data_IF_186338624742
#
_entry.id   IF_186338624742
#
_cell.length_a   1.000
_cell.length_b   1.000
_cell.length_c   1.000
_cell.angle_alpha   90.00
_cell.angle_beta   90.00
_cell.angle_gamma   90.00
#
_symmetry.space_group_name_H-M   'P 1'
#
loop_
_entity.id
_entity.type
_entity.pdbx_description
1 polymer ?
#
# COMPACT_ATOMS: atom_id res chain seq x y z
N UNK A 1 -6.58 -16.75 13.70
CA UNK A 1 -6.73 -15.20 12.54
C UNK A 1 -6.63 -14.32 13.51
N UNK A 2 -7.48 -14.15 14.45
CA UNK A 2 -7.55 -13.16 15.51
C UNK A 2 -6.27 -13.12 15.93
N UNK A 3 -5.20 -13.48 16.48
CA UNK A 3 -4.42 -13.66 17.16
C UNK A 3 -3.18 -12.94 16.22
N UNK A 4 -3.03 -13.94 15.07
CA UNK A 4 -2.06 -13.36 13.84
C UNK A 4 -2.30 -11.81 13.62
N UNK A 5 -3.43 -11.74 13.35
CA UNK A 5 -3.93 -9.97 12.98
C UNK A 5 -3.41 -9.42 13.99
N UNK A 6 -4.38 -9.04 15.08
CA UNK A 6 -4.18 -8.14 16.25
C UNK A 6 -3.12 -8.17 17.07
N UNK A 7 -1.68 -9.57 17.11
CA UNK A 7 -0.39 -9.52 18.00
C UNK A 7 0.66 -9.55 16.83
N UNK A 8 0.50 -10.57 16.14
CA UNK A 8 1.43 -10.97 15.12
C UNK A 8 2.10 -9.91 13.96
N UNK A 9 0.92 -9.14 13.51
CA UNK A 9 1.08 -8.07 12.64
C UNK A 9 0.97 -6.63 13.02
N UNK A 10 -0.07 -6.60 14.07
CA UNK A 10 -0.77 -4.82 14.06
C UNK A 10 0.54 -4.66 15.19
N UNK A 11 1.54 -5.44 16.06
CA UNK A 11 2.49 -4.63 16.79
C UNK A 11 3.52 -4.31 16.19
N UNK A 12 4.30 -5.04 15.27
CA UNK A 12 5.36 -4.83 14.10
C UNK A 12 4.77 -3.63 13.82
N UNK A 13 3.80 -3.35 12.70
CA UNK A 13 3.49 -2.45 12.39
C UNK A 13 3.21 -0.86 12.78
N UNK A 14 2.54 -1.06 13.88
CA UNK A 14 2.08 0.34 14.33
C UNK A 14 3.90 0.70 15.08
N UNK A 15 4.15 -0.08 15.32
CA UNK A 15 6.05 0.14 15.97
C UNK A 15 6.90 0.79 14.95
N UNK A 16 6.77 0.32 13.42
CA UNK A 16 7.13 0.31 12.75
C UNK A 16 6.96 1.70 12.15
N UNK A 17 5.61 2.40 12.30
CA UNK A 17 5.20 3.53 11.75
C UNK A 17 5.55 4.60 12.49
N UNK A 18 5.51 4.11 13.85
CA UNK A 18 5.82 5.24 14.48
C UNK A 18 7.63 5.57 14.67
N UNK A 19 8.41 4.61 14.84
CA UNK A 19 9.90 4.28 14.55
C UNK A 19 10.40 5.26 13.59
N UNK A 20 9.83 5.42 12.92
CA UNK A 20 9.87 5.83 11.43
C UNK A 20 9.78 7.28 11.19
N UNK A 21 9.18 7.94 12.36
CA UNK A 21 9.32 9.41 12.71
C UNK A 21 9.53 9.54 13.86
N UNK A 22 10.03 8.95 15.07
CA UNK A 22 10.79 8.79 16.48
C UNK A 22 11.48 7.38 16.36
N UNK A 23 12.79 6.90 17.03
CA UNK A 23 13.24 5.56 17.44
C UNK A 23 13.05 5.92 18.84
N UNK A 24 12.16 6.63 19.56
CA UNK A 24 12.16 6.50 20.72
C UNK A 24 10.30 6.27 20.61
N UNK A 25 9.41 6.24 19.92
CA UNK A 25 7.98 6.06 20.04
C UNK A 25 7.61 4.91 20.36
N UNK A 26 6.90 4.66 20.74
CA UNK A 26 6.24 3.30 21.20
C UNK A 26 4.59 3.46 21.10
N UNK A 27 3.94 2.30 20.47
CA UNK A 27 3.04 1.88 20.74
C UNK A 27 2.16 0.60 21.41
N UNK A 28 1.51 1.00 22.16
CA UNK A 28 0.94 -0.21 23.14
C UNK A 28 -0.50 -0.08 23.37
N UNK A 29 -0.75 -2.19 23.03
CA UNK A 29 -2.31 -2.19 22.94
C UNK A 29 -2.44 -1.55 24.56
N UNK A 30 -3.99 -0.63 24.43
CA UNK A 30 -4.54 -0.46 25.92
C UNK A 30 -5.43 -1.76 26.11
N UNK A 31 -6.59 -2.25 25.13
CA UNK A 31 -7.02 -3.39 25.16
C UNK A 31 -7.01 -3.55 23.56
N UNK A 32 -7.09 -4.75 23.00
CA UNK A 32 -7.09 -5.67 21.70
C UNK A 32 -8.17 -6.93 21.60
N UNK A 33 -8.33 -7.64 20.67
CA UNK A 33 -8.85 -8.94 21.18
C UNK A 33 -8.02 -9.99 20.75
N UNK A 34 -8.30 -11.25 21.13
CA UNK A 34 -9.93 -11.67 22.01
C UNK A 34 -10.11 -10.42 23.66
N UNK A 35 -11.11 -10.04 22.95
CA UNK A 35 -12.02 -9.42 24.08
C UNK A 35 -12.87 -10.46 25.02
N UNK A 36 -12.89 -10.08 26.11
CA UNK A 36 -13.63 -10.91 27.33
C UNK A 36 -15.36 -10.28 26.56
N UNK A 37 -16.31 -10.95 26.97
CA UNK A 37 -17.67 -10.82 26.30
C UNK A 37 -18.47 -10.14 26.89
N UNK A 38 -18.06 -9.36 27.84
CA UNK A 38 -18.43 -7.94 29.14
C UNK A 38 -17.79 -6.55 28.51
N UNK A 39 -17.04 -6.74 26.96
CA UNK A 39 -16.77 -5.24 27.21
C UNK A 39 -17.63 -4.50 26.10
N UNK A 40 -17.98 -3.32 26.30
CA UNK A 40 -18.97 -2.67 25.63
C UNK A 40 -18.36 -1.54 24.98
N UNK A 41 -16.63 -1.32 24.95
CA UNK A 41 -16.00 -0.22 24.49
C UNK A 41 -15.58 -0.43 22.82
N UNK A 42 -14.40 0.52 22.46
CA UNK A 42 -13.75 0.64 21.14
C UNK A 42 -13.42 -0.84 21.20
N UNK A 43 -13.42 -1.33 19.66
CA UNK A 43 -12.86 -2.63 19.33
C UNK A 43 -11.30 -2.69 19.48
N UNK A 44 -10.44 -1.73 19.60
CA UNK A 44 -9.01 -2.00 19.88
C UNK A 44 -8.93 -0.39 20.57
N UNK A 45 -8.12 0.15 21.29
CA UNK A 45 -7.24 0.93 21.85
C UNK A 45 -5.73 0.52 21.85
N UNK A 46 -5.26 2.12 21.12
CA UNK A 46 -4.08 1.76 21.73
C UNK A 46 -2.62 3.42 21.95
N UNK A 47 -2.21 3.23 22.67
CA UNK A 47 -1.37 4.69 23.43
C UNK A 47 -0.16 4.62 22.08
N UNK A 48 -0.14 5.47 21.56
CA UNK A 48 0.88 6.24 21.13
C UNK A 48 1.62 7.05 21.99
N UNK A 49 3.09 7.19 22.24
CA UNK A 49 4.19 7.86 23.05
C UNK A 49 5.34 7.85 23.08
N UNK A 50 6.10 9.17 23.13
CA UNK A 50 7.37 8.99 22.76
C UNK A 50 8.08 8.74 24.41
N UNK A 51 8.90 7.59 24.85
CA UNK A 51 9.43 7.28 26.04
C UNK A 51 10.79 7.77 25.67
N UNK A 52 11.05 9.06 26.23
CA UNK A 52 12.50 9.55 26.44
C UNK A 52 13.48 9.09 27.56
N UNK A 53 12.70 7.81 28.35
CA UNK A 53 13.76 7.41 29.14
C UNK A 53 13.78 5.90 28.48
N UNK A 54 13.63 5.56 27.41
CA UNK A 54 13.90 4.60 26.77
C UNK A 54 14.49 4.42 26.06
N UNK A 55 16.11 3.04 25.47
CA UNK A 55 16.40 3.26 24.49
C UNK A 55 16.11 3.40 23.06
N UNK A 56 16.58 3.65 21.89
CA UNK A 56 15.53 3.95 20.52
C UNK A 56 15.46 2.78 20.43
N UNK A 57 14.88 2.25 19.65
CA UNK A 57 14.11 1.02 19.25
C UNK A 57 15.11 1.02 17.76
N UNK A 58 15.84 0.31 17.31
CA UNK A 58 16.28 -0.19 15.73
C UNK A 58 15.47 -0.38 14.94
N UNK A 59 15.96 -0.25 13.85
CA UNK A 59 15.05 -0.56 12.84
C UNK A 59 15.22 -2.03 12.12
N UNK A 60 14.46 -2.77 11.89
CA UNK A 60 14.28 -4.06 11.14
C UNK A 60 15.05 -3.86 10.01
N UNK A 61 15.34 -5.52 10.09
CA UNK A 61 16.54 -5.98 9.09
C UNK A 61 16.38 -5.62 7.70
N UNK A 62 14.76 -6.38 7.53
CA UNK A 62 13.83 -6.32 6.14
C UNK A 62 14.11 -4.70 6.05
N UNK A 63 13.51 -4.02 6.87
CA UNK A 63 13.52 -2.03 6.39
C UNK A 63 14.53 -1.70 5.79
N UNK A 64 16.01 -2.13 6.20
CA UNK A 64 16.95 -1.67 5.88
C UNK A 64 17.24 -2.30 4.16
N UNK A 65 16.85 -3.25 3.66
CA UNK A 65 17.04 -3.89 2.27
C UNK A 65 16.18 -3.58 1.28
N UNK A 66 14.74 -3.05 2.51
CA UNK A 66 13.68 -2.23 1.28
C UNK A 66 14.14 -0.87 1.27
N UNK A 67 14.22 -0.08 2.10
CA UNK A 67 14.81 0.68 1.65
C UNK A 67 16.10 1.07 0.66
N UNK A 68 17.05 0.33 0.26
CA UNK A 68 17.29 0.14 -0.94
C UNK A 68 16.54 -0.02 -2.28
N UNK A 69 15.92 -0.78 -2.68
CA UNK A 69 15.10 -0.78 -3.63
C UNK A 69 14.75 0.26 -4.02
N UNK A 70 14.87 0.49 -5.44
CA UNK A 70 14.11 1.22 -6.21
C UNK A 70 12.83 2.09 -6.13
N UNK A 71 11.96 1.19 -6.12
CA UNK A 71 10.33 1.42 -4.97
C UNK A 71 10.53 2.37 -4.44
N UNK A 72 10.98 2.22 -2.73
CA UNK A 72 11.63 2.60 -1.62
C UNK A 72 11.88 4.22 -1.62
N UNK A 73 12.90 4.31 -2.76
CA UNK A 73 13.73 5.67 -3.43
C UNK A 73 12.76 6.42 -4.34
N UNK A 74 11.73 5.98 -4.92
CA UNK A 74 10.93 6.61 -6.14
C UNK A 74 10.29 7.54 -5.11
N UNK A 75 10.48 9.28 -5.65
CA UNK A 75 9.92 10.45 -5.20
C UNK A 75 8.88 10.63 -6.28
N UNK A 76 7.73 11.09 -5.54
CA UNK A 76 6.25 11.47 -6.19
C UNK A 76 6.40 12.61 -6.17
N UNK A 77 6.33 13.61 -7.55
CA UNK A 77 6.41 14.61 -7.48
C UNK A 77 4.79 15.24 -7.24
N UNK A 78 4.30 16.34 -6.13
CA UNK A 78 3.51 17.47 -6.50
C UNK A 78 2.89 17.72 -7.67
N UNK A 79 2.12 17.55 -8.19
CA UNK A 79 1.63 18.40 -9.26
C UNK A 79 1.17 19.85 -8.43
N UNK A 80 1.35 20.89 -9.27
CA UNK A 80 0.83 22.27 -8.41
C UNK A 80 -1.14 21.65 -8.76
N UNK A 81 -1.89 22.06 -7.98
CA UNK A 81 -2.92 21.96 -8.03
C UNK A 81 -3.23 23.57 -8.67
N UNK A 82 -4.66 23.22 -9.56
CA UNK A 82 -5.03 24.28 -10.54
C UNK A 82 -6.35 24.44 -10.13
N UNK A 83 -6.82 23.75 -9.15
CA UNK A 83 -8.03 23.72 -8.45
C UNK A 83 -8.05 24.62 -7.00
N UNK A 84 -8.87 25.37 -6.73
CA UNK A 84 -9.39 26.14 -5.86
C UNK A 84 -9.72 24.86 -4.86
N UNK A 85 -9.16 24.74 -3.47
CA UNK A 85 -9.79 23.69 -2.50
C UNK A 85 -9.77 22.97 -2.28
N UNK A 86 -9.90 22.52 -0.73
CA UNK A 86 -9.07 20.86 -0.47
C UNK A 86 -7.94 21.47 0.73
N UNK A 87 -7.42 20.22 1.16
CA UNK A 87 -6.43 20.43 1.26
C UNK A 87 -5.01 19.90 0.74
N UNK A 88 -3.67 20.79 0.88
CA UNK A 88 -3.02 20.31 0.02
C UNK A 88 -1.73 19.26 0.86
N UNK A 89 -1.92 19.55 2.26
CA UNK A 89 -1.34 18.61 3.49
C UNK A 89 -1.90 18.68 4.52
N UNK A 90 -1.68 17.91 4.98
CA UNK A 90 -1.77 17.61 6.72
C UNK A 90 -0.82 18.08 7.92
N UNK A 91 -1.05 19.30 7.81
CA UNK A 91 0.23 20.17 9.31
C UNK A 91 -1.11 20.76 10.07
N UNK A 92 -1.47 20.23 11.09
CA UNK A 92 -2.06 20.89 12.03
C UNK A 92 -2.77 20.24 12.91
N UNK A 93 -4.09 20.81 13.64
CA UNK A 93 -4.85 20.40 14.27
C UNK A 93 -5.35 18.76 14.02
N UNK A 94 -5.10 17.45 14.81
CA UNK A 94 -5.89 16.41 14.58
C UNK A 94 -7.15 16.59 14.55
N UNK A 95 -7.90 16.32 13.44
CA UNK A 95 -9.40 15.65 12.86
C UNK A 95 -9.87 14.63 13.49
N UNK A 96 -11.13 14.77 14.40
CA UNK A 96 -12.00 13.48 14.58
C UNK A 96 -11.98 12.58 13.39
N UNK A 97 -12.57 13.25 12.53
CA UNK A 97 -12.71 12.12 11.37
C UNK A 97 -12.16 12.86 10.29
N UNK A 98 -10.32 12.25 9.86
CA UNK A 98 -9.75 13.06 8.44
C UNK A 98 -10.87 12.09 7.27
N UNK A 99 -11.61 12.97 6.51
CA UNK A 99 -12.19 12.06 5.33
C UNK A 99 -11.18 12.65 3.65
N UNK A 100 -11.10 11.39 2.98
CA UNK A 100 -10.02 11.09 2.03
C UNK A 100 -10.91 13.13 1.03
N UNK A 101 -12.49 12.71 1.32
CA UNK A 101 -12.38 14.77 0.89
C UNK A 101 -12.55 15.34 0.93
N UNK A 102 -11.56 15.49 1.87
CA UNK A 102 -11.09 16.95 2.63
C UNK A 102 -9.85 17.56 1.81
N UNK A 103 -9.31 16.57 1.35
CA UNK A 103 -7.66 16.99 0.23
C UNK A 103 -8.60 17.39 -0.86
N UNK A 104 -7.32 18.04 -1.44
CA UNK A 104 -7.23 18.69 -2.77
C UNK A 104 -6.53 17.47 -3.95
N UNK A 105 -7.31 17.89 -5.13
CA UNK A 105 -7.56 16.98 -6.39
C UNK A 105 -5.32 16.34 -6.35
N UNK A 106 -4.78 17.71 -6.14
CA UNK A 106 -3.58 16.93 -5.91
C UNK A 106 -2.53 16.02 -5.06
N UNK A 107 -3.55 16.65 -3.96
CA UNK A 107 -3.11 15.86 -3.07
C UNK A 107 -3.45 14.05 -3.01
N UNK A 108 -4.81 14.04 -3.25
CA UNK A 108 -5.46 13.27 -3.54
C UNK A 108 -4.57 11.81 -4.41
N UNK A 109 -4.18 12.92 -5.33
CA UNK A 109 -3.38 11.81 -6.69
C UNK A 109 -2.42 11.01 -6.10
N UNK A 110 -1.36 12.42 -5.13
CA UNK A 110 -0.02 11.59 -4.43
C UNK A 110 -0.43 10.33 -3.58
N UNK A 111 -1.35 10.98 -3.12
CA UNK A 111 -1.85 9.69 -1.84
C UNK A 111 -2.55 8.10 -2.71
N UNK A 112 -2.60 8.77 -3.82
CA UNK A 112 -3.29 7.29 -4.36
C UNK A 112 -2.00 6.71 -5.37
N UNK A 113 -0.96 7.51 -5.83
CA UNK A 113 0.65 6.78 -5.97
C UNK A 113 0.78 6.27 -4.97
N UNK A 114 1.19 7.16 -3.18
CA UNK A 114 1.62 6.31 -2.58
C UNK A 114 1.03 4.95 -1.98
N UNK A 115 0.00 4.53 -2.17
CA UNK A 115 -0.62 3.42 -1.57
C UNK A 115 -0.62 2.71 -2.97
N UNK A 116 -0.44 2.96 -4.24
CA UNK A 116 -0.24 1.99 -4.83
C UNK A 116 1.29 1.64 -4.64
N UNK A 117 2.24 2.52 -4.23
CA UNK A 117 3.88 1.70 -3.82
C UNK A 117 3.85 1.19 -2.63
N UNK A 118 2.85 1.17 -2.07
CA UNK A 118 2.67 0.67 -0.61
C UNK A 118 2.19 -0.96 -1.13
N UNK A 119 1.47 -0.91 -1.58
CA UNK A 119 1.00 -2.40 -2.00
C UNK A 119 2.06 -2.90 -2.69
N UNK A 120 3.10 -2.76 -3.63
CA UNK A 120 4.11 -2.90 -4.39
C UNK A 120 5.49 -3.58 -2.86
N UNK A 121 5.49 -2.61 -1.98
CA UNK A 121 6.59 -2.75 -1.11
C UNK A 121 5.92 -3.73 0.03
N UNK A 122 4.00 -4.22 0.53
CA UNK A 122 4.39 -5.14 1.14
C UNK A 122 4.28 -6.33 -0.15
N UNK A 123 4.25 -6.76 -1.55
CA UNK A 123 4.59 -7.56 -2.15
C UNK A 123 6.08 -7.82 -1.91
N UNK A 124 7.03 -7.05 -2.49
CA UNK A 124 8.23 -7.48 -2.00
C UNK A 124 8.69 -7.91 -0.72
N UNK A 125 8.25 -7.08 0.38
CA UNK A 125 9.08 -7.11 1.47
C UNK A 125 8.40 -8.79 2.04
N UNK A 126 7.62 -9.22 1.87
CA UNK A 126 6.07 -10.85 1.96
C UNK A 126 7.70 -11.53 1.09
N UNK A 127 7.75 -10.89 -0.17
CA UNK A 127 8.54 -11.95 -0.95
C UNK A 127 9.94 -11.98 -0.25
N UNK A 128 10.41 -11.19 -0.20
CA UNK A 128 12.08 -11.19 0.40
C UNK A 128 11.57 -12.08 1.89
N UNK A 129 10.72 -11.80 2.68
CA UNK A 129 10.53 -13.05 3.98
C UNK A 129 10.16 -14.25 3.80
N UNK A 130 9.30 -14.26 2.58
CA UNK A 130 9.19 -15.81 2.38
C UNK A 130 10.87 -16.59 1.85
N UNK A 131 11.09 -15.80 0.65
CA UNK A 131 12.30 -16.60 0.20
C UNK A 131 13.80 -16.72 1.27
N UNK A 132 13.97 -15.76 2.66
CA UNK A 132 14.51 -16.62 3.33
C UNK A 132 14.18 -17.63 4.21
N UNK A 133 13.13 -17.69 4.69
CA UNK A 133 12.61 -18.49 5.24
C UNK A 133 12.36 -20.01 4.58
N UNK A 134 11.71 -19.66 3.41
CA UNK A 134 11.19 -20.97 2.59
C UNK A 134 11.97 -21.19 1.04
N UNK A 135 12.53 -20.67 0.80
CA UNK A 135 13.61 -20.46 -0.69
C UNK A 135 12.78 -19.76 -1.41
N UNK A 136 13.15 -19.63 -2.97
CA UNK A 136 12.80 -18.68 -3.43
C UNK A 136 11.46 -18.83 -4.08
N UNK A 137 11.62 -20.45 -4.92
CA UNK A 137 10.42 -21.26 -5.49
C UNK A 137 9.04 -21.03 -4.40
N UNK A 138 9.47 -21.04 -2.80
CA UNK A 138 8.03 -21.09 -2.02
C UNK A 138 7.58 -19.68 -2.55
N UNK A 139 8.65 -18.81 -2.16
CA UNK A 139 8.21 -17.15 -2.55
C UNK A 139 7.29 -16.75 -4.39
N UNK A 140 8.28 -17.81 -5.25
CA UNK A 140 7.48 -17.10 -6.47
C UNK A 140 5.66 -18.02 -5.99
N UNK A 141 6.00 -19.33 -6.03
CA UNK A 141 4.41 -20.00 -5.93
C UNK A 141 3.17 -19.03 -4.88
N UNK A 142 3.65 -18.74 -3.85
CA UNK A 142 2.65 -17.82 -3.09
C UNK A 142 2.11 -16.02 -3.70
N UNK A 143 3.65 -15.85 -4.23
CA UNK A 143 3.26 -14.34 -4.91
C UNK A 143 2.08 -14.47 -6.21
N UNK A 144 2.82 -15.65 -7.36
CA UNK A 144 1.64 -16.35 -8.27
C UNK A 144 0.34 -16.10 -7.61
N UNK A 145 0.16 -17.08 -6.56
CA UNK A 145 -1.03 -17.20 -6.10
C UNK A 145 -1.97 -16.00 -5.32
N UNK A 146 -1.14 -14.97 -4.80
CA UNK A 146 -1.82 -14.46 -4.11
C UNK A 146 -1.98 -13.07 -5.07
N UNK A 147 -1.10 -12.77 -6.13
CA UNK A 147 -1.66 -11.83 -7.31
C UNK A 147 -2.72 -12.31 -7.92
N UNK A 148 -2.50 -13.44 -8.44
CA UNK A 148 -4.17 -13.71 -9.42
C UNK A 148 -5.58 -13.91 -8.55
N UNK A 149 -4.92 -13.88 -7.13
CA UNK A 149 -6.50 -13.84 -6.33
C UNK A 149 -6.81 -12.04 -5.64
N UNK A 150 -5.68 -11.96 -5.61
CA UNK A 150 -5.83 -9.98 -5.61
C UNK A 150 -5.94 -9.44 -6.43
N UNK A 151 -5.72 -9.90 -7.54
CA UNK A 151 -5.80 -8.75 -9.07
C UNK A 151 -7.48 -9.23 -9.40
N UNK A 152 -7.60 -10.30 -9.23
CA UNK A 152 -9.11 -11.11 -10.14
C UNK A 152 -10.14 -9.70 -9.22
N UNK A 153 -10.17 -10.05 -7.87
CA UNK A 153 -10.87 -9.13 -6.73
C UNK A 153 -10.94 -7.67 -7.27
N UNK A 154 -9.59 -7.12 -7.08
CA UNK A 154 -9.76 -5.98 -7.58
C UNK A 154 -9.95 -5.55 -9.07
N UNK A 155 -10.18 -6.10 -9.84
CA UNK A 155 -10.15 -5.95 -11.50
C UNK A 155 -12.16 -6.05 -11.45
N UNK A 156 -12.33 -6.89 -10.46
CA UNK A 156 -13.81 -6.92 -10.92
C UNK A 156 -14.49 -5.44 -9.59
N UNK A 157 -14.00 -5.12 -8.76
CA UNK A 157 -14.36 -4.06 -8.16
C UNK A 157 -14.26 -2.56 -9.12
N UNK A 158 -12.78 -2.72 -9.70
CA UNK A 158 -12.69 -1.58 -10.82
C UNK A 158 -13.45 -1.75 -12.06
N UNK A 159 -14.16 -2.75 -12.20
CA UNK A 159 -15.21 -3.37 -13.77
C UNK A 159 -16.51 -2.34 -13.61
N UNK A 160 -17.06 -2.94 -11.55
CA UNK A 160 -18.20 -2.50 -11.38
C UNK A 160 -17.91 -0.59 -11.13
N UNK A 161 -17.14 -0.67 -10.55
CA UNK A 161 -16.93 1.00 -10.12
C UNK A 161 -17.14 1.99 -11.68
N UNK A 162 -16.46 1.66 -12.78
CA UNK A 162 -16.34 2.07 -14.06
C UNK A 162 -17.43 1.59 -14.99
N UNK A 163 -18.31 1.02 -14.35
CA UNK A 163 -19.41 0.62 -14.92
C UNK A 163 -19.49 -0.12 -16.47
N UNK A 164 -18.27 -0.71 -16.28
CA UNK A 164 -18.05 -1.45 -17.10
C UNK A 164 -18.95 -2.50 -17.82
N UNK A 165 -20.41 -2.66 -17.76
CA UNK A 165 -21.00 -3.55 -17.87
C UNK A 165 -21.15 -5.03 -18.85
N UNK A 166 -20.56 -4.01 -20.09
CA UNK A 166 -20.01 -5.35 -21.55
C UNK A 166 -18.41 -5.80 -21.06
N UNK A 167 -18.11 -7.35 -20.90
CA UNK A 167 -16.75 -7.68 -20.98
C UNK A 167 -15.90 -7.78 -22.07
N UNK A 168 -16.03 -6.45 -22.77
CA UNK A 168 -15.50 -6.30 -23.86
C UNK A 168 -14.02 -5.88 -23.99
N UNK A 169 -13.22 -5.85 -25.02
CA UNK A 169 -12.06 -5.16 -25.20
C UNK A 169 -11.54 -3.76 -24.40
N UNK A 170 -12.15 -3.42 -24.59
CA UNK A 170 -12.21 -1.40 -23.66
C UNK A 170 -12.43 -1.53 -22.51
N UNK A 171 -13.60 -2.90 -21.77
CA UNK A 171 -13.55 -2.98 -20.59
C UNK A 171 -12.64 -3.13 -19.96
N UNK A 172 -11.55 -4.87 -20.39
CA UNK A 172 -10.18 -4.56 -20.27
C UNK A 172 -9.29 -3.83 -19.89
N UNK A 173 -8.95 -2.72 -20.94
CA UNK A 173 -8.16 -1.84 -21.06
C UNK A 173 -8.67 -0.38 -19.87
N UNK A 174 -9.94 -0.34 -19.86
CA UNK A 174 -10.27 0.92 -18.94
C UNK A 174 -9.86 0.01 -17.40
N UNK A 175 -10.03 -0.88 -17.04
CA UNK A 175 -9.35 -1.64 -16.07
C UNK A 175 -8.29 -1.42 -15.85
N UNK A 176 -7.17 -2.12 -16.51
CA UNK A 176 -5.65 -2.45 -16.38
C UNK A 176 -5.37 -0.67 -16.32
N UNK A 177 -6.29 0.23 -17.13
CA UNK A 177 -5.34 1.56 -16.81
C UNK A 177 -5.25 2.50 -15.41
N UNK A 178 -6.10 1.39 -14.56
CA UNK A 178 -6.21 2.57 -13.07
C UNK A 178 -6.28 0.89 -12.43
N UNK A 179 -5.48 0.39 -12.48
CA UNK A 179 -4.96 -0.80 -11.86
C UNK A 179 -4.18 -1.29 -10.92
N UNK A 180 -4.25 -0.85 -9.86
CA UNK A 180 -2.99 -0.36 -8.95
C UNK A 180 -1.92 -1.23 -8.87
N UNK A 181 -1.45 -2.52 -9.67
CA UNK A 181 -0.69 -3.31 -9.80
C UNK A 181 -0.02 -2.60 -11.40
N UNK A 182 -0.41 -1.68 -12.11
CA UNK A 182 0.24 -1.08 -13.27
C UNK A 182 0.40 0.42 -12.82
N UNK A 183 0.29 0.87 -11.54
CA UNK A 183 0.30 2.30 -10.89
C UNK A 183 1.44 2.17 -9.69
N UNK A 184 2.44 3.26 -9.41
CA UNK A 184 2.30 4.59 -10.47
C UNK A 184 3.13 4.72 -11.76
N UNK A 185 2.70 5.20 -12.75
CA UNK A 185 3.50 5.44 -14.13
C UNK A 185 4.84 5.46 -13.52
N UNK A 186 5.70 6.00 -12.50
CA UNK A 186 7.06 6.46 -12.50
C UNK A 186 7.42 4.99 -12.22
N UNK A 187 6.79 4.24 -12.07
CA UNK A 187 7.62 2.64 -11.43
C UNK A 187 7.37 1.90 -12.46
N UNK A 188 6.41 1.65 -12.87
CA UNK A 188 5.82 0.55 -14.18
C UNK A 188 4.91 1.72 -15.19
N UNK A 189 6.26 1.86 -16.09
CA UNK A 189 5.73 2.89 -17.33
C UNK A 189 5.06 1.81 -18.64
N UNK A 190 3.65 1.55 -18.48
CA UNK A 190 2.93 0.98 -19.73
C UNK A 190 2.16 1.86 -20.31
N UNK A 191 2.60 1.09 -21.88
CA UNK A 191 1.82 2.00 -22.74
C UNK A 191 0.20 0.65 -22.99
N UNK A 192 -0.83 1.13 -23.34
CA UNK A 192 -1.68 -0.28 -23.80
C UNK A 192 -2.45 0.81 -24.79
N UNK A 193 -2.76 -0.20 -25.95
CA UNK A 193 -3.38 -0.34 -27.27
C UNK A 193 -3.91 -0.70 -27.93
N UNK A 194 -5.16 -0.65 -28.33
CA UNK A 194 -6.18 -1.59 -29.17
C UNK A 194 -5.59 -1.73 -29.95
N UNK A 195 -5.36 -2.96 -30.81
CA UNK A 195 -5.16 -3.22 -32.04
C UNK A 195 -6.45 -4.02 -32.63
N UNK A 196 -7.54 -4.15 -32.31
CA UNK A 196 -8.66 -4.87 -33.09
C UNK A 196 -9.34 -4.66 -32.13
N UNK A 197 -10.76 -4.76 -32.72
CA UNK A 197 -12.23 -5.15 -32.11
C UNK A 197 -12.19 -6.02 -30.71
N UNK A 198 -11.00 -6.68 -30.50
CA UNK A 198 -11.32 -8.23 -29.76
C UNK A 198 -9.75 -8.29 -29.16
N UNK A 199 -8.38 -7.14 -29.12
CA UNK A 199 -7.33 -7.19 -29.02
C UNK A 199 -7.14 -5.92 -28.83
N UNK A 200 -6.10 -5.96 -27.97
CA UNK A 200 -5.07 -4.97 -27.05
C UNK A 200 -3.72 -5.02 -27.22
N UNK A 201 -2.61 -4.38 -26.97
CA UNK A 201 -1.25 -4.75 -26.92
C UNK A 201 -0.90 -4.17 -25.29
N UNK A 202 -0.51 -4.41 -24.52
CA UNK A 202 0.33 -3.61 -23.26
C UNK A 202 1.49 -3.86 -23.56
N UNK A 203 2.26 -2.80 -23.46
CA UNK A 203 3.86 -2.54 -23.55
C UNK A 203 4.08 -2.16 -22.30
N UNK A 204 5.07 -2.68 -22.05
CA UNK A 204 6.00 -2.15 -20.45
C UNK A 204 7.20 -1.52 -21.18
N UNK A 205 7.06 -0.06 -20.87
CA UNK A 205 8.10 0.85 -21.41
C UNK A 205 9.22 0.71 -21.25
N UNK A 206 8.98 1.45 -19.59
CA UNK A 206 10.24 1.00 -18.50
C UNK A 206 9.54 0.40 -17.14
N UNK A 207 10.55 -0.09 -16.27
CA UNK A 207 9.91 -0.89 -15.10
C UNK A 207 11.51 -1.06 -14.15
N UNK A 208 10.90 -0.42 -13.03
CA UNK A 208 12.09 0.14 -12.22
C UNK A 208 12.36 -0.95 -11.55
N UNK A 209 10.93 -2.29 -11.46
CA UNK A 209 11.06 -3.72 -10.82
C UNK A 209 11.94 -4.50 -11.63
N UNK A 210 12.41 -4.57 -12.99
CA UNK A 210 13.16 -5.07 -13.17
C UNK A 210 14.71 -4.99 -12.99
N UNK A 211 14.95 -3.66 -11.95
CA UNK A 211 16.23 -3.36 -11.78
C UNK A 211 16.46 -3.43 -10.46
N UNK A 212 15.26 -3.62 -9.74
CA UNK A 212 15.70 -4.09 -8.15
C UNK A 212 16.53 -5.23 -7.96
N UNK A 213 17.65 -4.73 -7.24
CA UNK A 213 19.02 -5.92 -7.12
C UNK A 213 18.43 -6.81 -5.64
#
# INVERSE_FOLDING_TARGET
>A
AVKVMCHDIEDPTFDGTAIATNPLARVRPVHRPPRLASHTGNHCEWNVFIDYDAEPLTEPAVTTVMRGTKLAQLVIARSESREAGGLDNYSGSVFEQLQLEQFSHAALVVICKELAIQNHLLINSLMIAIAEKYGAEAAHRIAEFQMTGSGWVMSHRLRDWLGCTEGGIDAIIDVCAVHPAFQPYEYHAIAIEKTGAHSASLKLLECAALHEE
#
